data_IF_565712151643
#
_entry.id   IF_565712151643
#
_cell.length_a   1.000
_cell.length_b   1.000
_cell.length_c   1.000
_cell.angle_alpha   90.00
_cell.angle_beta   90.00
_cell.angle_gamma   90.00
#
_symmetry.space_group_name_H-M   'P 1'
#
loop_
_entity.id
_entity.type
_entity.pdbx_description
1 polymer ?
#
# COMPACT_ATOMS: atom_id res chain seq x y z
N UNK A 1 46.56 35.83 -27.39
CA UNK A 1 44.54 35.58 -27.27
C UNK A 1 44.10 34.69 -27.44
N UNK A 2 43.77 33.03 -27.58
CA UNK A 2 43.15 32.26 -28.39
C UNK A 2 41.67 32.44 -28.18
N UNK A 3 41.27 32.74 -29.29
CA UNK A 3 39.76 33.36 -29.70
C UNK A 3 38.92 32.11 -29.28
N UNK A 4 38.02 31.58 -28.29
CA UNK A 4 37.26 30.72 -27.91
C UNK A 4 35.98 31.02 -29.44
N UNK A 5 35.94 29.60 -30.12
CA UNK A 5 34.97 29.41 -31.34
C UNK A 5 33.39 29.76 -30.81
N UNK A 6 33.06 30.27 -32.02
CA UNK A 6 31.11 30.38 -31.80
C UNK A 6 30.49 29.08 -31.22
N UNK A 7 31.17 27.52 -31.91
CA UNK A 7 30.54 26.45 -31.53
C UNK A 7 30.88 25.87 -29.99
N UNK A 8 31.50 26.68 -28.96
CA UNK A 8 31.37 26.33 -27.18
C UNK A 8 30.03 27.38 -26.68
N UNK A 9 30.25 28.15 -27.67
CA UNK A 9 28.83 29.24 -26.71
C UNK A 9 27.55 28.02 -27.44
N UNK A 10 27.34 28.16 -28.38
CA UNK A 10 26.22 27.07 -29.14
C UNK A 10 26.06 26.51 -28.21
N UNK A 11 27.04 25.22 -27.93
CA UNK A 11 27.24 23.69 -26.89
C UNK A 11 27.15 24.22 -25.65
N UNK A 12 27.58 25.29 -24.92
CA UNK A 12 27.50 25.60 -23.54
C UNK A 12 25.79 26.26 -23.63
N UNK A 13 25.23 27.20 -24.20
CA UNK A 13 23.37 27.37 -24.68
C UNK A 13 22.74 26.21 -24.93
N UNK A 14 23.21 25.12 -25.62
CA UNK A 14 22.11 24.01 -25.95
C UNK A 14 22.01 22.54 -24.16
N UNK A 15 23.37 22.97 -23.45
CA UNK A 15 23.49 22.43 -22.19
C UNK A 15 22.60 23.03 -21.12
N UNK A 16 22.74 24.53 -21.09
CA UNK A 16 22.44 25.12 -20.27
C UNK A 16 20.24 25.19 -20.83
N UNK A 17 19.76 25.12 -21.58
CA UNK A 17 18.78 24.89 -22.23
C UNK A 17 18.49 23.38 -22.23
N UNK A 18 19.16 22.96 -22.08
CA UNK A 18 18.54 20.58 -21.75
C UNK A 18 18.54 20.77 -20.29
N UNK A 19 19.35 21.31 -19.23
CA UNK A 19 19.28 21.08 -18.27
C UNK A 19 17.49 22.46 -17.59
N UNK A 20 17.63 23.45 -17.79
CA UNK A 20 16.76 24.40 -17.55
C UNK A 20 15.22 23.21 -18.04
N UNK A 21 15.33 23.00 -19.56
CA UNK A 21 14.28 22.12 -20.16
C UNK A 21 13.90 20.31 -18.90
N UNK A 22 15.27 20.28 -18.23
CA UNK A 22 14.92 19.15 -17.34
C UNK A 22 14.59 19.77 -16.11
N UNK A 23 14.88 20.73 -15.59
CA UNK A 23 14.56 21.11 -13.78
C UNK A 23 13.09 21.68 -14.44
N UNK A 24 12.53 22.46 -15.44
CA UNK A 24 11.08 22.49 -15.52
C UNK A 24 10.23 21.25 -15.60
N UNK A 25 10.41 20.19 -16.20
CA UNK A 25 10.15 18.99 -16.86
C UNK A 25 10.12 18.07 -15.62
N UNK A 26 11.01 18.61 -14.58
CA UNK A 26 11.55 17.44 -13.48
C UNK A 26 10.10 17.85 -12.63
N UNK A 27 8.71 17.51 -12.34
CA UNK A 27 7.77 17.42 -11.27
C UNK A 27 9.02 17.52 -9.75
N UNK A 28 9.22 17.96 -9.02
CA UNK A 28 9.35 17.71 -7.63
C UNK A 28 8.49 16.43 -7.41
N UNK A 29 8.96 15.15 -7.38
CA UNK A 29 8.19 14.07 -6.73
C UNK A 29 8.32 14.28 -5.22
N UNK A 30 6.93 14.01 -4.71
CA UNK A 30 6.76 13.95 -3.24
C UNK A 30 8.00 13.44 -2.54
N UNK A 31 8.17 14.42 -1.36
CA UNK A 31 9.35 13.68 -0.72
C UNK A 31 9.18 12.49 -0.05
N UNK A 32 10.00 11.59 -0.10
CA UNK A 32 9.96 10.34 0.43
C UNK A 32 10.63 10.02 1.79
N UNK A 33 9.52 10.23 3.19
CA UNK A 33 9.68 10.58 4.59
C UNK A 33 10.42 9.43 5.10
N UNK A 34 10.98 9.57 6.26
CA UNK A 34 10.90 8.87 7.25
C UNK A 34 9.55 8.97 8.16
N UNK A 35 9.58 7.38 8.78
CA UNK A 35 8.88 7.77 9.92
C UNK A 35 8.97 8.41 10.68
N UNK A 36 7.87 9.07 11.67
CA UNK A 36 8.26 9.74 12.80
C UNK A 36 8.58 8.81 14.08
N UNK A 37 9.95 9.40 14.70
CA UNK A 37 10.94 8.86 15.82
C UNK A 37 9.96 7.78 16.72
N UNK A 38 9.94 6.45 16.75
CA UNK A 38 9.05 6.04 18.11
C UNK A 38 8.11 6.32 17.99
N UNK A 39 7.17 6.01 16.34
CA UNK A 39 6.22 5.57 15.96
C UNK A 39 6.37 3.99 16.01
N UNK A 40 5.03 3.21 16.35
CA UNK A 40 5.18 1.46 16.66
C UNK A 40 5.27 1.59 15.32
N UNK A 41 5.55 1.94 13.81
CA UNK A 41 6.33 1.53 12.73
C UNK A 41 7.88 1.31 12.70
N UNK A 42 8.64 1.76 14.20
CA UNK A 42 9.82 2.06 14.64
C UNK A 42 10.66 0.33 15.08
N UNK A 43 9.35 -0.19 14.71
CA UNK A 43 9.30 -1.76 15.87
C UNK A 43 10.04 -2.78 14.37
N UNK A 44 9.49 -2.29 13.12
CA UNK A 44 9.64 -2.87 11.44
C UNK A 44 10.90 -2.70 11.35
N UNK A 45 11.61 -1.53 11.55
CA UNK A 45 13.09 -1.15 11.24
C UNK A 45 13.09 0.12 11.43
N UNK A 46 14.71 0.58 11.26
CA UNK A 46 15.09 1.42 11.72
C UNK A 46 14.80 3.08 10.59
N UNK A 47 15.02 2.53 9.02
CA UNK A 47 14.89 3.08 7.78
C UNK A 47 14.06 2.69 6.72
N UNK A 48 12.60 2.26 7.59
CA UNK A 48 11.13 2.01 6.81
C UNK A 48 11.10 3.30 5.67
N UNK A 49 11.04 3.54 5.11
CA UNK A 49 10.56 5.39 3.82
C UNK A 49 8.87 4.54 3.87
N UNK A 50 8.27 6.27 3.99
CA UNK A 50 7.16 6.17 2.92
C UNK A 50 6.97 5.08 2.02
N UNK A 51 7.09 5.29 1.27
CA UNK A 51 6.92 4.45 0.11
C UNK A 51 7.19 2.92 0.01
N UNK A 52 7.77 2.19 1.10
CA UNK A 52 7.70 0.68 1.79
C UNK A 52 6.53 0.47 2.58
N UNK A 53 5.77 1.33 2.78
CA UNK A 53 4.59 0.99 3.87
C UNK A 53 3.59 1.34 2.39
N UNK A 54 3.52 2.23 1.45
CA UNK A 54 3.25 1.98 0.24
C UNK A 54 2.78 0.90 -0.46
N UNK A 55 3.92 0.57 -0.79
CA UNK A 55 4.08 -0.61 -1.43
C UNK A 55 3.67 -1.82 -0.57
N UNK A 56 3.49 -1.69 0.60
CA UNK A 56 2.89 -2.95 1.57
C UNK A 56 1.59 -2.82 0.86
N UNK A 57 0.78 -1.60 1.66
CA UNK A 57 -0.60 -1.32 1.05
C UNK A 57 -1.26 -2.12 -0.17
N UNK A 58 -0.35 -1.47 -1.41
CA UNK A 58 -0.75 -1.94 -2.35
C UNK A 58 -1.08 -3.86 -2.41
N UNK A 59 0.40 -4.24 -1.68
CA UNK A 59 0.40 -5.67 -1.86
C UNK A 59 -0.38 -6.68 -0.78
N UNK A 60 -0.84 -5.81 -0.05
CA UNK A 60 -2.04 -6.24 1.08
C UNK A 60 -3.51 -6.00 0.38
N UNK A 61 -3.63 -4.93 -0.34
CA UNK A 61 -4.98 -4.81 -1.00
C UNK A 61 -4.88 -5.89 -2.31
N UNK A 62 -3.73 -5.86 -2.67
CA UNK A 62 -4.29 -6.97 -3.78
C UNK A 62 -4.18 -8.88 -3.25
N UNK A 63 -3.79 -8.84 -2.60
CA UNK A 63 -4.36 -9.79 -1.77
C UNK A 63 -5.64 -10.05 -1.69
N UNK A 64 -6.31 -9.31 -0.50
CA UNK A 64 -7.62 -9.16 -0.50
C UNK A 64 -8.14 -9.18 -1.16
N UNK A 65 -8.11 -8.40 -2.40
CA UNK A 65 -9.16 -8.53 -3.88
C UNK A 65 -8.98 -10.48 -4.19
N UNK A 66 -7.85 -10.96 -4.24
CA UNK A 66 -7.75 -12.30 -5.03
C UNK A 66 -8.50 -12.49 -4.25
N UNK A 67 -8.32 -13.07 -2.48
CA UNK A 67 -8.81 -13.56 -1.79
C UNK A 67 -10.25 -13.49 -1.92
N UNK A 68 -11.09 -12.36 -1.80
CA UNK A 68 -12.61 -12.28 -1.99
C UNK A 68 -12.92 -12.59 -3.44
N UNK A 69 -12.37 -12.32 -4.54
CA UNK A 69 -12.52 -12.82 -6.00
C UNK A 69 -12.84 -14.12 -5.54
N UNK A 70 -11.66 -15.30 -4.80
CA UNK A 70 -11.90 -16.92 -4.49
C UNK A 70 -13.00 -16.96 -4.00
N UNK A 71 -13.28 -16.03 -2.53
CA UNK A 71 -14.53 -16.92 -1.77
C UNK A 71 -15.65 -16.31 -2.39
N UNK A 72 -15.86 -15.75 -3.35
CA UNK A 72 -17.12 -15.24 -4.16
C UNK A 72 -17.82 -16.60 -5.19
N UNK A 73 -16.56 -17.38 -5.84
CA UNK A 73 -16.18 -18.50 -6.41
C UNK A 73 -16.80 -19.35 -5.75
N UNK A 74 -16.33 -19.69 -4.39
CA UNK A 74 -16.89 -20.55 -3.43
C UNK A 74 -17.70 -20.90 -2.26
N UNK A 75 -18.44 -19.36 -2.04
CA UNK A 75 -19.35 -19.28 -1.19
C UNK A 75 -20.55 -19.62 -1.73
N UNK A 76 -21.29 -20.59 -1.10
CA UNK A 76 -22.20 -21.38 -0.55
C UNK A 76 -23.81 -20.45 -1.15
N UNK A 77 -23.66 -19.43 -0.33
CA UNK A 77 -25.21 -18.76 -0.64
C UNK A 77 -24.80 -17.57 -1.27
N UNK A 78 -25.90 -17.03 -2.09
CA UNK A 78 -25.94 -16.46 -3.36
C UNK A 78 -25.61 -14.72 -2.49
N UNK A 79 -25.79 -14.71 -1.48
CA UNK A 79 -25.70 -12.82 -0.56
C UNK A 79 -24.49 -13.15 -0.03
N UNK A 80 -23.36 -14.18 0.21
CA UNK A 80 -22.39 -13.84 0.47
C UNK A 80 -21.81 -13.97 -0.85
N UNK A 81 -21.75 -14.45 -1.90
CA UNK A 81 -21.12 -14.31 -2.72
C UNK A 81 -21.29 -13.27 -3.55
N UNK A 82 -22.21 -12.20 -3.53
CA UNK A 82 -22.49 -10.47 -3.80
C UNK A 82 -21.57 -9.83 -2.85
N UNK A 83 -21.80 -10.22 -1.35
CA UNK A 83 -20.68 -9.61 -0.39
C UNK A 83 -19.04 -9.84 -0.83
N UNK A 84 -18.86 -11.12 -1.20
CA UNK A 84 -17.65 -10.99 -1.09
C UNK A 84 -16.90 -10.43 -2.57
N UNK A 85 -17.57 -10.37 -3.68
CA UNK A 85 -17.51 -9.59 -4.95
C UNK A 85 -17.64 -7.91 -5.06
N UNK A 86 -18.31 -7.80 -3.78
CA UNK A 86 -18.31 -6.17 -3.58
C UNK A 86 -17.14 -5.65 -2.83
N UNK A 87 -16.67 -6.77 -1.76
CA UNK A 87 -15.65 -6.41 -0.85
C UNK A 87 -14.00 -6.20 -2.30
N UNK A 88 -13.93 -7.66 -3.32
CA UNK A 88 -13.08 -7.58 -4.18
C UNK A 88 -12.28 -6.08 -4.67
N UNK A 89 -14.05 -5.22 -4.66
CA UNK A 89 -13.80 -4.19 -5.88
C UNK A 89 -13.60 -3.45 -4.72
N UNK A 90 -13.97 -3.37 -3.43
CA UNK A 90 -13.37 -2.16 -2.52
C UNK A 90 -12.12 -2.14 -2.40
N UNK A 91 -11.35 -3.14 -2.47
CA UNK A 91 -9.96 -3.70 -2.19
C UNK A 91 -9.59 -2.97 -3.22
N UNK A 92 -9.59 -3.22 -4.26
CA UNK A 92 -9.36 -2.64 -6.26
C UNK A 92 -8.92 -1.71 -5.85
N UNK A 93 -9.75 -0.91 -5.17
CA UNK A 93 -10.26 0.60 -5.27
C UNK A 93 -9.01 1.33 -4.45
N UNK A 94 -8.67 0.78 -3.07
CA UNK A 94 -7.77 0.90 -2.17
C UNK A 94 -6.63 0.36 -2.55
N UNK A 95 -5.84 -0.76 -3.13
CA UNK A 95 -5.07 -0.70 -3.66
C UNK A 95 -4.52 0.16 -5.34
N UNK A 96 -5.34 0.59 -6.01
CA UNK A 96 -5.59 1.95 -6.88
C UNK A 96 -5.10 3.41 -6.46
N UNK A 97 -5.76 3.44 -4.87
CA UNK A 97 -5.41 4.86 -4.24
C UNK A 97 -3.96 4.64 -3.87
N UNK A 98 -3.53 3.32 -3.59
CA UNK A 98 -1.82 3.18 -3.29
C UNK A 98 -1.33 3.74 -4.03
N UNK A 99 -1.11 2.66 -5.20
CA UNK A 99 -0.33 2.53 -6.23
C UNK A 99 -0.50 4.28 -6.96
N UNK A 100 -1.30 4.67 -7.36
CA UNK A 100 -1.70 5.76 -7.96
C UNK A 100 -0.57 7.27 -7.22
N UNK A 101 -0.11 6.97 -5.91
CA UNK A 101 0.45 7.75 -5.39
C UNK A 101 2.14 7.53 -5.19
N UNK A 102 2.31 5.87 -5.50
CA UNK A 102 3.19 5.10 -5.96
C UNK A 102 4.03 5.46 -7.03
N UNK A 103 3.01 5.64 -7.81
CA UNK A 103 2.95 6.56 -9.32
C UNK A 103 3.95 8.10 -9.58
N UNK A 104 3.29 9.03 -8.60
CA UNK A 104 4.00 10.22 -8.35
C UNK A 104 5.35 10.45 -8.02
N UNK A 105 5.99 9.42 -7.46
CA UNK A 105 7.34 9.36 -6.98
C UNK A 105 8.07 8.73 -7.93
N UNK A 106 9.03 9.80 -7.92
CA UNK A 106 10.15 8.76 -9.28
C UNK A 106 10.05 7.18 -9.16
N UNK A 107 10.72 6.66 -10.12
CA UNK A 107 10.39 5.00 -9.82
C UNK A 107 12.22 5.06 -9.28
N UNK A 108 12.07 4.86 -7.91
CA UNK A 108 13.35 4.55 -7.25
C UNK A 108 12.85 2.64 -6.59
N UNK A 109 13.79 1.87 -6.81
CA UNK A 109 13.56 0.18 -6.76
C UNK A 109 13.40 -0.14 -5.15
N UNK A 110 13.08 -1.24 -5.05
CA UNK A 110 13.12 -1.51 -3.53
C UNK A 110 14.03 -1.69 -3.18
N UNK A 111 14.14 -1.21 -2.02
CA UNK A 111 15.87 -1.44 -1.56
C UNK A 111 15.65 -3.42 -0.94
N UNK A 112 16.38 -4.20 -1.71
CA UNK A 112 16.68 -5.70 -1.80
C UNK A 112 17.08 -5.79 -0.55
N UNK A 113 18.10 -5.15 0.27
CA UNK A 113 18.54 -5.40 1.90
C UNK A 113 17.52 -5.26 2.92
N UNK A 114 16.63 -4.13 2.58
CA UNK A 114 15.81 -3.83 3.74
C UNK A 114 14.15 -4.55 3.79
N UNK A 115 13.96 -4.75 2.18
CA UNK A 115 12.84 -5.21 2.55
C UNK A 115 12.38 -6.61 2.76
N UNK A 116 13.21 -7.71 2.22
CA UNK A 116 13.14 -8.85 2.74
C UNK A 116 12.38 -8.77 4.05
N UNK A 117 13.72 -8.46 5.05
CA UNK A 117 13.42 -8.17 6.53
C UNK A 117 12.35 -7.58 7.02
N UNK A 118 11.93 -6.18 6.59
CA UNK A 118 10.64 -5.75 6.73
C UNK A 118 9.37 -6.55 5.87
N UNK A 119 9.16 -7.15 5.35
CA UNK A 119 8.19 -7.97 5.21
C UNK A 119 8.04 -8.91 6.14
N UNK A 120 9.11 -9.74 6.66
CA UNK A 120 9.41 -10.74 7.54
C UNK A 120 8.55 -10.45 8.46
N UNK A 121 8.85 -9.43 9.21
CA UNK A 121 8.77 -8.70 10.48
C UNK A 121 7.35 -8.41 10.46
N UNK A 122 6.67 -7.65 9.25
CA UNK A 122 5.24 -7.39 9.29
C UNK A 122 4.27 -8.65 9.32
N UNK A 123 5.06 -9.95 8.41
CA UNK A 123 4.09 -11.16 8.26
C UNK A 123 4.34 -11.42 9.80
N UNK A 124 5.08 -11.60 10.63
CA UNK A 124 5.35 -12.35 12.16
C UNK A 124 4.47 -11.41 13.23
N UNK A 125 3.84 -9.74 12.75
CA UNK A 125 3.07 -9.18 13.71
C UNK A 125 1.96 -9.15 12.78
N UNK A 126 1.60 -10.49 12.17
CA UNK A 126 -0.08 -11.01 11.83
C UNK A 126 -0.74 -10.03 10.46
N UNK A 127 0.38 -8.61 10.08
CA UNK A 127 -0.02 -7.78 8.93
C UNK A 127 -0.65 -8.34 7.69
N UNK A 128 0.16 -9.41 7.23
CA UNK A 128 0.18 -9.99 6.02
C UNK A 128 0.43 -11.31 5.92
N UNK A 129 -0.57 -12.28 6.48
CA UNK A 129 -0.42 -13.50 6.88
C UNK A 129 -0.67 -14.59 5.36
N UNK A 130 -0.35 -16.15 5.24
CA UNK A 130 -0.45 -16.37 4.51
C UNK A 130 -2.16 -16.73 4.35
N UNK A 131 -2.54 -17.10 3.39
CA UNK A 131 -3.90 -17.24 3.15
C UNK A 131 -4.12 -19.04 3.63
N UNK A 132 -5.55 -19.34 4.07
CA UNK A 132 -5.32 -20.53 4.66
C UNK A 132 -5.63 -22.14 3.31
N UNK A 133 -5.51 -22.68 3.03
CA UNK A 133 -5.38 -23.76 2.09
C UNK A 133 -5.99 -23.71 1.51
N UNK A 134 -5.49 -25.01 0.03
CA UNK A 134 -6.82 -25.03 -0.89
C UNK A 134 -8.54 -25.38 -0.87
N UNK A 135 -8.22 -26.69 0.33
CA UNK A 135 -8.87 -26.98 0.93
C UNK A 135 -9.73 -26.70 2.27
N UNK A 136 -9.42 -25.40 2.71
CA UNK A 136 -10.01 -24.81 3.87
C UNK A 136 -11.50 -24.96 3.57
N UNK A 137 -12.17 -24.78 4.75
CA UNK A 137 -13.71 -24.45 4.64
C UNK A 137 -13.97 -23.31 4.71
N UNK A 138 -15.51 -22.97 4.23
CA UNK A 138 -15.36 -22.10 4.35
C UNK A 138 -15.87 -20.79 5.65
N UNK A 139 -15.99 -21.46 6.57
CA UNK A 139 -15.93 -20.91 7.92
C UNK A 139 -14.45 -20.75 8.10
N UNK A 140 -13.29 -21.58 7.83
CA UNK A 140 -12.01 -20.85 8.48
C UNK A 140 -11.72 -19.75 7.35
N UNK A 141 -12.15 -20.11 5.97
CA UNK A 141 -11.65 -18.81 5.10
C UNK A 141 -12.20 -17.67 5.52
N UNK A 142 -13.66 -17.29 6.23
CA UNK A 142 -14.33 -16.79 6.74
C UNK A 142 -13.38 -16.25 8.02
N UNK A 143 -13.11 -16.74 8.77
CA UNK A 143 -12.46 -16.61 9.86
C UNK A 143 -10.80 -16.07 9.62
N UNK A 144 -10.19 -15.86 8.63
CA UNK A 144 -9.17 -15.52 7.98
C UNK A 144 -9.99 -13.86 7.48
N UNK A 145 -10.93 -13.78 6.57
CA UNK A 145 -11.12 -13.23 5.98
C UNK A 145 -11.00 -11.60 7.54
N UNK A 146 -11.89 -11.85 8.51
CA UNK A 146 -12.45 -10.71 9.20
C UNK A 146 -10.85 -10.64 10.27
N UNK A 147 -9.87 -11.82 10.38
CA UNK A 147 -8.54 -11.37 11.49
C UNK A 147 -8.21 -10.69 10.03
N UNK A 148 -7.49 -10.69 8.94
CA UNK A 148 -7.03 -9.29 7.61
C UNK A 148 -7.93 -8.28 8.20
N UNK A 149 -9.00 -8.30 8.04
CA UNK A 149 -10.01 -6.65 8.26
C UNK A 149 -9.27 -6.04 9.17
N UNK A 150 -9.17 -6.65 10.12
CA UNK A 150 -8.80 -6.44 11.45
C UNK A 150 -7.55 -5.46 11.91
N UNK A 151 -6.61 -6.52 10.38
CA UNK A 151 -5.16 -6.36 10.97
C UNK A 151 -4.68 -4.98 9.82
N UNK A 152 -5.64 -5.19 8.76
CA UNK A 152 -5.05 -4.38 7.77
C UNK A 152 -5.79 -3.05 8.64
N UNK A 153 -6.87 -2.71 9.20
CA UNK A 153 -7.46 -1.68 9.91
C UNK A 153 -6.10 -0.94 11.06
N UNK A 154 -5.71 -2.01 11.57
CA UNK A 154 -4.21 -1.58 12.89
C UNK A 154 -3.13 -1.22 11.62
N UNK A 155 -2.97 -1.68 10.93
CA UNK A 155 -1.72 -1.39 10.16
C UNK A 155 -2.33 0.44 9.41
N UNK A 156 -3.41 0.48 8.93
CA UNK A 156 -3.24 2.10 8.31
C UNK A 156 -3.45 3.08 9.48
N UNK A 157 -3.95 1.90 11.04
CA UNK A 157 -3.54 3.43 12.04
C UNK A 157 -2.60 4.03 12.38
N UNK A 158 -1.53 2.47 12.33
CA UNK A 158 -0.12 2.83 12.66
C UNK A 158 0.59 3.26 11.68
N UNK A 159 0.55 3.37 10.21
CA UNK A 159 0.53 4.36 9.33
C UNK A 159 -0.24 6.01 9.37
N UNK A 160 -0.92 6.06 9.70
CA UNK A 160 -1.79 7.33 10.23
C UNK A 160 -0.51 8.04 11.77
N UNK A 161 -0.35 7.27 12.27
CA UNK A 161 0.33 7.63 13.68
C UNK A 161 1.93 8.54 13.15
N UNK A 162 2.30 6.85 12.18
CA UNK A 162 3.98 7.76 11.63
C UNK A 162 4.01 8.79 10.75
N UNK A 163 2.82 8.76 9.98
CA UNK A 163 2.80 10.18 8.64
C UNK A 163 1.88 10.51 8.94
N UNK A 164 1.29 12.00 9.98
CA UNK A 164 0.34 12.38 9.97
C UNK A 164 0.03 13.38 8.85
N UNK A 165 1.20 13.27 7.80
CA UNK A 165 1.68 14.29 6.58
C UNK A 165 1.11 13.89 5.59
N UNK A 166 1.83 12.99 5.08
CA UNK A 166 1.79 12.48 3.87
C UNK A 166 1.15 11.69 3.04
N UNK A 167 -0.49 12.04 3.65
CA UNK A 167 -1.48 11.27 3.17
C UNK A 167 -3.07 11.79 3.55
N UNK A 168 -2.42 12.97 4.17
CA UNK A 168 -3.93 13.84 5.20
C UNK A 168 -4.66 12.55 6.07
N UNK A 169 -4.08 12.65 7.06
CA UNK A 169 -4.68 12.26 7.88
C UNK A 169 -6.31 11.78 8.14
N UNK A 170 -7.11 12.23 7.30
CA UNK A 170 -8.80 11.91 6.67
C UNK A 170 -9.22 10.92 6.04
N UNK A 171 -7.98 10.39 4.80
CA UNK A 171 -8.00 9.57 4.00
C UNK A 171 -7.67 8.51 4.86
N UNK A 172 -6.66 7.78 5.70
CA UNK A 172 -6.37 6.82 6.10
C UNK A 172 -7.35 6.69 7.25
N UNK A 173 -8.11 7.36 8.09
CA UNK A 173 -9.17 7.43 8.61
C UNK A 173 -10.32 6.62 7.99
N UNK A 174 -10.27 7.21 6.63
CA UNK A 174 -11.58 6.31 6.00
C UNK A 174 -11.47 5.07 5.53
N UNK A 175 -10.21 4.96 5.26
CA UNK A 175 -9.47 3.23 5.61
C UNK A 175 -9.94 2.49 6.11
N UNK A 176 -9.31 3.07 7.45
CA UNK A 176 -9.41 1.91 8.17
C UNK A 176 -11.02 2.27 9.11
N UNK A 177 -11.50 2.79 8.64
CA UNK A 177 -13.32 3.04 8.96
C UNK A 177 -14.23 1.71 8.07
N UNK A 178 -13.77 1.61 6.50
CA UNK A 178 -13.87 0.77 5.62
C UNK A 178 -13.41 -0.48 5.78
N UNK A 179 -12.49 -0.81 6.04
CA UNK A 179 -11.10 -2.28 6.96
C UNK A 179 -12.71 -2.49 7.82
N UNK A 180 -13.12 -1.53 8.78
CA UNK A 180 -13.74 -1.94 9.86
C UNK A 180 -14.86 -2.52 9.62
N UNK A 181 -15.90 -1.71 8.56
CA UNK A 181 -16.77 -1.96 7.72
C UNK A 181 -17.17 -2.93 7.06
N UNK A 182 -16.00 -3.75 6.32
CA UNK A 182 -15.69 -5.28 6.08
C UNK A 182 -15.63 -6.08 6.77
N UNK A 183 -15.33 -6.03 8.02
CA UNK A 183 -14.79 -6.84 9.14
C UNK A 183 -16.61 -7.02 9.90
N UNK A 184 -17.34 -5.96 9.88
CA UNK A 184 -18.97 -5.84 10.66
C UNK A 184 -19.50 -6.79 8.81
N UNK A 185 -19.28 -6.72 7.93
CA UNK A 185 -20.46 -7.32 7.13
C UNK A 185 -19.54 -8.73 7.16
N UNK A 186 -18.67 -8.97 7.29
CA UNK A 186 -18.11 -10.47 7.12
C UNK A 186 -19.25 -11.21 8.57
N UNK A 187 -18.64 -10.35 9.60
CA UNK A 187 -19.34 -11.16 10.91
C UNK A 187 -20.68 -11.17 10.97
N UNK A 188 -21.74 -10.09 10.12
CA UNK A 188 -23.01 -10.39 9.76
C UNK A 188 -23.26 -11.58 8.86
N UNK A 189 -22.31 -11.62 8.40
CA UNK A 189 -22.77 -12.90 6.88
C UNK A 189 -22.04 -14.39 7.58
N UNK A 190 -21.05 -14.60 8.36
CA UNK A 190 -20.68 -14.99 9.22
C UNK A 190 -20.55 -15.07 10.41
N UNK A 191 -22.20 -15.11 11.44
CA UNK A 191 -22.61 -14.65 12.75
C UNK A 191 -22.27 -15.94 13.54
N UNK A 192 -21.53 -17.15 13.55
CA UNK A 192 -20.86 -18.55 14.19
C UNK A 192 -19.67 -18.03 13.98
N UNK A 193 -18.96 -17.45 13.32
CA UNK A 193 -17.44 -16.81 13.64
C UNK A 193 -16.76 -15.59 14.84
N UNK A 194 -16.25 -15.88 15.61
CA UNK A 194 -16.22 -15.03 16.27
C UNK A 194 -14.62 -14.56 16.54
#
# INVERSE_FOLDING_TARGET
MPELHPVYYFAAAALAAGLLAYRLLRRPGQPDEKAKQGSGLSEFGTDIRLRDLFRLAVLMEEQGKKFYIKMAVTAKDTETRKLCALLAEEEAAHGQLFQGHLDRWRPIGLNMRTWPAFLEKVKQEGFFADPPPADASEDEMAAYAIRQEIKTAEFYALFEQAFPEAWKKDHLRRLVEQEKRHERLLRAAYPRIH
#
